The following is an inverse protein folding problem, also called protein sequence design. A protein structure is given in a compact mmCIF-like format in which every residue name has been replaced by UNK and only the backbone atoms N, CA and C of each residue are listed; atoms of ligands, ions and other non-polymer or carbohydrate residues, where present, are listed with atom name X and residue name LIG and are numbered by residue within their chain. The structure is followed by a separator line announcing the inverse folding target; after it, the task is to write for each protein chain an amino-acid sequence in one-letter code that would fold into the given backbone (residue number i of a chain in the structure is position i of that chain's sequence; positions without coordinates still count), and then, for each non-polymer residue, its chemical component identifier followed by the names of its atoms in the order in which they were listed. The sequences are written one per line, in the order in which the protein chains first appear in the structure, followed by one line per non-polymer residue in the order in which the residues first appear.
data_IF_389599062738
#
_entry.id   IF_389599062738
#
_cell.length_a   1.000
_cell.length_b   1.000
_cell.length_c   1.000
_cell.angle_alpha   90.00
_cell.angle_beta   90.00
_cell.angle_gamma   90.00
#
_symmetry.space_group_name_H-M   'P 1'
#
loop_
_entity.id
_entity.type
_entity.pdbx_description
1 polymer ?
#
# COMPACT_ATOMS: atom_id res chain seq x y z
N UNK A 1 19.70 -30.16 -39.59
CA UNK A 1 19.74 -30.53 -37.70
C UNK A 1 19.37 -28.93 -37.22
N UNK A 2 17.99 -28.49 -36.97
CA UNK A 2 17.98 -27.05 -36.75
C UNK A 2 17.50 -27.44 -35.20
N UNK A 3 18.61 -27.15 -34.19
CA UNK A 3 18.65 -26.81 -33.27
C UNK A 3 17.95 -25.80 -32.38
N UNK A 4 16.56 -25.32 -32.18
CA UNK A 4 15.91 -24.92 -31.20
C UNK A 4 16.24 -23.44 -30.49
N UNK A 5 15.99 -22.62 -30.74
CA UNK A 5 16.79 -21.50 -29.55
C UNK A 5 15.86 -21.47 -28.48
N UNK A 6 15.50 -21.58 -27.24
CA UNK A 6 14.94 -21.79 -25.93
C UNK A 6 14.29 -20.06 -26.01
N UNK A 7 12.75 -20.21 -26.04
CA UNK A 7 12.11 -19.22 -25.98
C UNK A 7 11.69 -18.51 -24.25
N UNK A 8 11.99 -17.27 -24.41
CA UNK A 8 11.06 -17.13 -22.87
C UNK A 8 11.79 -16.75 -21.59
N UNK A 9 12.41 -15.83 -21.08
CA UNK A 9 12.21 -15.15 -19.59
C UNK A 9 11.35 -13.91 -20.12
N UNK A 10 10.09 -14.17 -20.10
CA UNK A 10 9.37 -12.88 -19.38
C UNK A 10 9.75 -12.43 -18.29
N UNK A 11 10.65 -11.06 -18.44
CA UNK A 11 10.87 -10.58 -17.40
C UNK A 11 9.44 -9.90 -16.98
N UNK A 12 8.91 -10.04 -16.05
CA UNK A 12 7.41 -9.62 -14.91
C UNK A 12 7.96 -7.95 -14.91
N UNK A 13 7.82 -7.35 -16.32
CA UNK A 13 7.64 -5.63 -16.11
C UNK A 13 6.58 -5.46 -14.72
N UNK A 14 7.22 -5.61 -13.55
CA UNK A 14 6.45 -5.11 -12.23
C UNK A 14 6.26 -3.43 -12.96
N UNK A 15 4.89 -3.37 -13.84
CA UNK A 15 4.07 -2.26 -13.65
C UNK A 15 4.17 -1.33 -12.43
N UNK A 16 5.08 -0.57 -12.07
CA UNK A 16 4.99 0.78 -11.21
C UNK A 16 4.37 2.15 -11.48
N UNK A 17 2.83 1.66 -11.58
CA UNK A 17 2.51 2.92 -12.07
C UNK A 17 2.57 4.21 -10.69
N UNK A 18 3.48 4.55 -10.49
CA UNK A 18 3.18 5.77 -9.48
C UNK A 18 2.12 6.86 -10.67
N UNK A 19 1.10 6.87 -9.95
CA UNK A 19 -0.31 7.01 -10.58
C UNK A 19 -0.18 9.39 -10.10
N UNK A 20 0.64 10.02 -10.61
CA UNK A 20 -0.05 11.14 -10.56
C UNK A 20 -0.63 11.63 -11.35
N UNK A 21 -1.73 12.31 -11.25
CA UNK A 21 -2.91 13.19 -11.89
C UNK A 21 -3.99 12.52 -12.65
N UNK A 22 -4.62 13.28 -11.95
CA UNK A 22 -6.48 13.79 -13.10
C UNK A 22 -7.06 13.43 -13.46
N UNK A 23 -7.54 11.84 -12.33
CA UNK A 23 -9.10 11.52 -12.76
C UNK A 23 -9.89 11.92 -11.55
N UNK A 24 -11.09 11.95 -11.43
CA UNK A 24 -12.04 12.37 -10.21
C UNK A 24 -12.53 10.82 -10.10
N UNK A 25 -11.98 9.92 -9.57
CA UNK A 25 -11.51 8.36 -8.80
C UNK A 25 -12.28 8.38 -7.48
N UNK A 26 -13.12 7.38 -7.45
CA UNK A 26 -13.86 7.40 -6.05
C UNK A 26 -12.63 7.72 -4.89
N UNK A 27 -13.60 8.83 -4.03
CA UNK A 27 -12.25 8.99 -2.79
C UNK A 27 -12.20 7.66 -2.66
N UNK A 28 -11.11 7.00 -1.84
CA UNK A 28 -11.01 5.95 -0.89
C UNK A 28 -11.79 6.10 0.34
N UNK A 29 -12.89 5.35 0.57
CA UNK A 29 -13.45 4.69 1.87
C UNK A 29 -12.87 4.24 2.98
N UNK A 30 -12.22 5.04 3.81
CA UNK A 30 -11.80 4.39 5.13
C UNK A 30 -12.69 4.13 6.07
N UNK A 31 -13.01 2.92 6.45
CA UNK A 31 -13.80 2.78 7.68
C UNK A 31 -13.28 2.39 8.89
N UNK A 32 -13.57 2.36 10.03
CA UNK A 32 -12.85 1.86 11.03
C UNK A 32 -12.14 0.11 10.93
N UNK A 33 -12.68 -0.43 10.54
CA UNK A 33 -12.04 -1.52 9.71
C UNK A 33 -10.62 -1.58 9.23
N UNK A 34 -10.62 -0.40 8.45
CA UNK A 34 -9.62 -0.46 7.65
C UNK A 34 -8.69 0.54 8.47
N UNK A 35 -8.92 1.42 9.45
CA UNK A 35 -7.73 1.82 10.04
C UNK A 35 -7.38 0.57 11.10
N UNK A 36 -7.78 -0.24 11.36
CA UNK A 36 -7.46 -1.10 12.51
C UNK A 36 -6.22 -2.18 11.83
N UNK A 37 -7.06 -2.67 10.01
CA UNK A 37 -6.01 -3.73 9.26
C UNK A 37 -5.00 -2.68 9.12
N UNK A 38 -4.81 -1.37 8.86
CA UNK A 38 -3.44 -0.24 8.68
C UNK A 38 -2.72 -0.41 9.66
N UNK A 39 -3.09 -0.33 11.32
CA UNK A 39 -2.94 0.02 12.25
C UNK A 39 -2.21 -1.31 12.73
N UNK A 40 -2.80 -2.34 12.32
CA UNK A 40 -2.19 -3.77 12.53
C UNK A 40 -1.21 -4.35 12.07
N UNK A 41 -0.85 -3.98 10.57
CA UNK A 41 -0.03 -4.37 9.84
C UNK A 41 1.22 -3.21 10.17
N UNK A 42 1.03 -2.12 10.59
CA UNK A 42 2.15 -1.11 10.80
C UNK A 42 2.80 -1.25 12.05
N UNK A 43 2.11 -2.08 13.16
CA UNK A 43 2.40 -2.17 14.43
C UNK A 43 3.36 -3.60 14.41
N UNK A 44 2.73 -4.36 13.48
CA UNK A 44 3.93 -5.90 12.92
C UNK A 44 5.23 -5.70 12.21
N UNK A 45 4.93 -4.33 11.24
CA UNK A 45 5.94 -4.06 11.07
C UNK A 45 7.12 -3.57 11.52
N UNK A 46 6.85 -2.14 12.64
CA UNK A 46 7.36 -2.36 13.90
C UNK A 46 8.34 -2.90 14.13
N UNK A 47 7.62 -3.86 14.64
CA UNK A 47 8.37 -5.19 15.38
C UNK A 47 8.92 -5.87 14.95
N UNK A 48 9.03 -5.95 13.24
CA UNK A 48 9.95 -6.32 12.82
C UNK A 48 11.33 -5.33 12.41
N UNK A 49 11.06 -4.30 12.68
CA UNK A 49 12.39 -3.20 12.50
C UNK A 49 12.31 -2.50 11.72
N UNK A 50 10.58 -2.55 10.84
CA UNK A 50 11.02 -1.88 9.47
C UNK A 50 10.90 -0.68 9.29
N UNK A 51 10.32 0.11 10.52
CA UNK A 51 10.39 1.52 10.86
C UNK A 51 11.41 2.58 10.34
N UNK A 52 11.55 3.31 9.19
CA UNK A 52 12.55 4.33 9.20
C UNK A 52 12.29 5.58 10.08
N UNK A 53 13.72 6.15 10.73
CA UNK A 53 13.79 6.82 11.58
C UNK A 53 12.70 7.78 11.82
N UNK A 54 12.32 8.66 10.89
CA UNK A 54 10.76 9.92 10.67
C UNK A 54 9.46 9.28 10.32
N UNK A 55 9.76 7.80 9.97
CA UNK A 55 8.67 7.54 9.23
C UNK A 55 8.58 5.46 9.27
N UNK A 56 7.90 5.53 8.01
CA UNK A 56 8.00 4.22 7.71
C UNK A 56 8.42 3.66 5.75
N UNK A 57 9.19 2.61 6.01
CA UNK A 57 10.14 2.31 4.64
C UNK A 57 8.91 2.04 3.69
N UNK A 58 8.77 2.43 2.46
CA UNK A 58 8.21 2.19 1.12
C UNK A 58 7.66 0.86 1.45
N UNK A 59 8.43 -0.33 1.50
CA UNK A 59 8.06 -1.66 1.72
C UNK A 59 6.98 -2.00 2.60
N UNK A 60 6.84 -1.22 3.47
CA UNK A 60 5.32 -1.47 4.78
C UNK A 60 4.09 -0.53 4.17
N UNK A 61 4.68 0.14 3.53
CA UNK A 61 3.31 0.64 2.49
C UNK A 61 2.43 -0.26 1.32
N UNK A 62 3.36 -1.17 1.12
CA UNK A 62 3.40 -1.80 -0.17
C UNK A 62 2.36 -3.00 0.63
N UNK A 63 3.21 -3.23 1.76
CA UNK A 63 2.80 -4.55 2.20
C UNK A 63 1.28 -4.11 3.19
N UNK A 64 1.22 -3.05 4.10
CA UNK A 64 -0.45 -2.19 4.12
C UNK A 64 -1.06 -2.21 3.26
N UNK A 65 -0.93 -1.83 1.99
CA UNK A 65 -2.17 -1.93 0.43
C UNK A 65 -2.58 -2.94 0.41
N UNK A 66 -1.72 -4.19 0.49
CA UNK A 66 -2.07 -5.55 -0.24
C UNK A 66 -3.11 -5.95 0.82
N UNK A 67 -2.74 -5.82 2.04
CA UNK A 67 -3.41 -6.48 3.20
C UNK A 67 -4.96 -5.51 2.96
N UNK A 68 -4.76 -4.15 3.19
CA UNK A 68 -6.30 -3.70 2.58
C UNK A 68 -6.67 -3.93 1.33
N UNK A 69 -6.28 -4.56 0.35
CA UNK A 69 -6.96 -4.64 -0.83
C UNK A 69 -7.45 -6.58 -0.62
N UNK A 70 -7.25 -6.73 0.38
CA UNK A 70 -7.32 -8.36 0.58
C UNK A 70 -8.60 -8.63 1.74
N UNK A 71 -8.45 -7.32 2.93
CA UNK A 71 -9.01 -7.86 3.84
C UNK A 71 -10.04 -6.69 3.51
N UNK A 72 -10.08 -6.00 3.34
CA UNK A 72 -11.05 -4.91 3.39
C UNK A 72 -12.12 -4.61 2.08
N UNK A 73 -12.82 -3.39 2.55
CA UNK A 73 -13.96 -3.10 1.57
C UNK A 73 -13.31 -2.39 0.43
N UNK A 74 -14.15 -3.14 -0.94
CA UNK A 74 -13.40 -2.91 -2.17
C UNK A 74 -14.41 -1.40 -2.19
N UNK A 75 -14.94 -0.50 -1.73
CA UNK A 75 -15.97 0.70 -1.83
C UNK A 75 -14.98 1.64 -1.45
N UNK A 76 -15.38 2.47 -3.09
CA UNK A 76 -14.67 3.68 -3.34
C UNK A 76 -13.44 3.34 -3.86
N UNK A 77 -12.28 3.72 -3.84
CA UNK A 77 -11.16 4.29 -4.47
C UNK A 77 -10.31 3.18 -4.38
N UNK A 78 -9.48 2.75 -4.89
CA UNK A 78 -8.30 1.44 -4.33
C UNK A 78 -7.38 2.03 -3.38
N UNK A 79 -7.14 1.49 -2.04
CA UNK A 79 -6.38 1.90 -1.21
C UNK A 79 -5.20 1.69 -1.33
N UNK A 80 -4.15 2.17 -2.52
CA UNK A 80 -2.76 2.24 -3.05
C UNK A 80 -1.88 2.84 -1.89
N UNK A 81 -0.72 2.33 -1.73
CA UNK A 81 0.73 2.28 -0.80
C UNK A 81 0.76 3.32 -0.81
N UNK A 82 0.72 4.86 -1.31
CA UNK A 82 0.44 6.18 -1.62
C UNK A 82 -0.77 6.67 -0.36
N UNK A 83 -1.91 6.17 -0.73
CA UNK A 83 -3.13 6.37 0.07
C UNK A 83 -2.77 6.14 1.59
N UNK A 84 -2.44 4.69 1.48
CA UNK A 84 -1.97 4.44 2.94
C UNK A 84 -0.95 5.37 4.05
N UNK A 85 0.22 5.70 3.24
CA UNK A 85 0.90 6.80 3.75
C UNK A 85 0.40 8.27 4.16
N UNK A 86 -0.83 8.25 3.19
CA UNK A 86 -1.39 9.35 3.57
C UNK A 86 -2.22 9.80 4.42
N UNK A 87 -3.16 8.25 4.45
CA UNK A 87 -3.86 8.31 5.44
C UNK A 87 -3.38 8.10 7.13
N UNK A 88 -2.22 7.26 6.80
CA UNK A 88 -1.35 7.17 8.09
C UNK A 88 -1.21 8.72 8.87
N UNK A 89 -0.55 9.41 7.94
CA UNK A 89 -0.39 11.00 8.42
C UNK A 89 -1.61 12.23 9.09
N UNK A 90 -2.08 11.56 8.26
CA UNK A 90 -3.96 12.34 8.47
C UNK A 90 -4.28 11.67 9.82
N UNK A 91 -4.31 10.37 10.47
CA UNK A 91 -4.70 9.75 11.36
C UNK A 91 -3.76 9.54 12.53
N UNK A 92 -2.31 10.12 12.48
CA UNK A 92 -1.19 10.65 13.52
C UNK A 92 -1.97 11.76 13.62
N UNK A 93 -2.35 12.48 12.97
CA UNK A 93 -2.32 13.99 13.64
C UNK A 93 -3.63 14.08 14.22
N UNK A 94 -4.90 13.37 13.78
CA UNK A 94 -5.95 13.17 14.73
C UNK A 94 -5.91 12.84 16.18
N UNK A 95 -4.99 11.79 16.41
CA UNK A 95 -4.88 11.25 17.34
C UNK A 95 -3.39 11.69 18.19
N UNK A 96 -2.79 12.57 17.74
CA UNK A 96 -1.88 13.73 18.75
C UNK A 96 -2.56 14.94 19.03
N UNK A 97 -3.23 15.49 18.76
CA UNK A 97 -4.40 16.83 19.00
C UNK A 97 -5.33 16.00 20.32
N UNK A 98 -4.98 15.12 20.95
CA UNK A 98 -5.46 14.33 22.38
C UNK A 98 -4.35 14.93 23.40
#
# INVERSE_FOLDING_TARGET
MSSDSPPNVVSANVVITTSNEGTKGLKAVWTDKDNEALVSVLRIQKDAGNQAGNGWKPSVWTVAGAKLLADCSKKGGKKTSSKCSDHWTNLKSQFVAI
#
